data_IF_795773139307
#
_entry.id   IF_795773139307
#
_cell.length_a   1.000
_cell.length_b   1.000
_cell.length_c   1.000
_cell.angle_alpha   90.00
_cell.angle_beta   90.00
_cell.angle_gamma   90.00
#
_symmetry.space_group_name_H-M   'P 1'
#
loop_
_entity.id
_entity.type
_entity.pdbx_description
1 polymer ?
#
# COMPACT_ATOMS: atom_id res chain seq x y z
N UNK A 1 -15.63 6.66 3.57
CA UNK A 1 -15.17 6.42 2.77
C UNK A 1 -14.58 5.20 3.18
N UNK A 2 -14.72 4.25 2.28
CA UNK A 2 -14.08 2.47 2.86
C UNK A 2 -12.70 2.66 2.95
N UNK A 3 -12.65 1.96 4.00
CA UNK A 3 -10.89 1.87 4.42
C UNK A 3 -10.00 1.30 3.17
N UNK A 4 -9.01 2.26 3.02
CA UNK A 4 -7.50 2.62 2.12
C UNK A 4 -7.28 1.60 1.69
N UNK A 5 -6.80 0.45 2.57
CA UNK A 5 -6.99 -0.88 2.51
C UNK A 5 -7.64 -1.65 2.93
N UNK A 6 -8.43 -2.92 2.23
CA UNK A 6 -8.03 -2.83 0.90
C UNK A 6 -9.23 -2.46 -0.42
N UNK A 7 -10.19 -2.03 -0.33
CA UNK A 7 -11.36 -1.64 -0.68
C UNK A 7 -10.66 -0.85 -2.14
N UNK A 8 -10.07 0.47 -1.57
CA UNK A 8 -9.21 1.13 -2.80
C UNK A 8 -7.94 0.75 -3.73
N UNK A 9 -7.59 -0.51 -3.39
CA UNK A 9 -6.47 -1.18 -4.05
C UNK A 9 -7.29 -2.37 -5.08
N UNK A 10 -8.51 -2.84 -4.65
CA UNK A 10 -9.06 -3.15 -5.37
C UNK A 10 -9.23 -2.82 -7.33
N UNK A 11 -9.43 -1.60 -7.45
CA UNK A 11 -9.75 -0.75 -8.40
C UNK A 11 -8.07 -1.29 -9.57
N UNK A 12 -7.09 -1.20 -8.71
CA UNK A 12 -5.92 -0.48 -9.54
C UNK A 12 -4.90 -2.03 -9.53
N UNK A 13 -5.25 -2.71 -8.77
CA UNK A 13 -4.31 -3.90 -9.01
C UNK A 13 -4.86 -4.85 -10.19
N UNK A 14 -6.21 -4.68 -10.89
CA UNK A 14 -6.16 -5.55 -11.96
C UNK A 14 -5.79 -4.79 -13.22
N UNK A 15 -5.35 -3.62 -13.30
CA UNK A 15 -4.85 -2.82 -14.14
C UNK A 15 -3.46 -3.25 -14.30
N UNK A 16 -2.21 -3.25 -12.52
CA UNK A 16 -1.17 -3.62 -12.67
C UNK A 16 -1.54 -5.60 -13.79
N UNK A 17 -2.11 -5.88 -13.31
CA UNK A 17 -1.91 -7.45 -13.86
C UNK A 17 -2.64 -7.62 -15.53
N UNK A 18 -3.35 -6.13 -15.96
CA UNK A 18 -4.04 -6.62 -17.46
C UNK A 18 -2.36 -5.96 -17.89
N UNK A 19 -2.02 -4.90 -17.61
CA UNK A 19 -1.10 -3.90 -18.36
C UNK A 19 0.67 -4.17 -17.43
N UNK A 20 1.09 -5.33 -17.14
CA UNK A 20 2.45 -4.93 -16.18
C UNK A 20 3.86 -4.31 -16.45
N UNK A 21 3.83 -3.34 -18.06
CA UNK A 21 4.89 -2.99 -18.27
C UNK A 21 4.49 -1.98 -17.78
N UNK A 22 3.30 -1.59 -18.20
CA UNK A 22 2.49 -0.07 -18.14
C UNK A 22 2.49 0.98 -17.42
N UNK A 23 2.30 0.24 -15.83
CA UNK A 23 1.93 0.32 -14.63
C UNK A 23 2.99 0.16 -13.95
N UNK A 24 3.48 1.38 -12.94
CA UNK A 24 3.85 0.83 -11.82
C UNK A 24 3.14 0.86 -10.78
N UNK A 25 3.28 -0.82 -9.67
CA UNK A 25 2.22 -1.50 -9.05
C UNK A 25 2.37 -0.94 -7.78
N UNK A 26 3.93 -0.33 -7.62
CA UNK A 26 3.67 0.26 -6.14
C UNK A 26 3.45 1.37 -6.03
N UNK A 27 3.74 1.96 -7.22
CA UNK A 27 2.86 3.96 -7.40
C UNK A 27 1.57 3.83 -7.79
N UNK A 28 0.78 2.82 -8.61
CA UNK A 28 -0.40 2.76 -8.03
C UNK A 28 -1.02 2.36 -7.08
N UNK A 29 -0.77 1.34 -6.03
CA UNK A 29 -1.03 1.03 -4.99
C UNK A 29 -0.95 2.32 -3.87
N UNK A 30 0.22 2.75 -3.61
CA UNK A 30 0.69 4.42 -3.10
C UNK A 30 -0.51 5.64 -3.36
N UNK A 31 -0.84 5.70 -4.79
CA UNK A 31 -1.40 6.59 -5.03
C UNK A 31 -2.98 6.24 -4.87
N UNK A 32 -3.24 5.04 -4.85
CA UNK A 32 -4.66 4.54 -4.31
C UNK A 32 -4.57 4.90 -2.92
N UNK A 33 -3.27 5.19 -1.83
CA UNK A 33 -3.57 5.51 -0.26
C UNK A 33 -4.06 6.86 -0.15
N UNK A 34 -3.01 7.80 -0.96
CA UNK A 34 -2.66 8.68 -0.53
C UNK A 34 -3.52 9.93 -0.46
N UNK A 35 -4.94 10.03 -0.56
CA UNK A 35 -6.29 10.85 -0.71
C UNK A 35 -6.37 10.65 0.94
N UNK A 36 -6.15 8.93 1.25
CA UNK A 36 -6.92 9.04 3.47
C UNK A 36 -5.43 9.20 3.72
N UNK A 37 -4.39 9.54 3.86
CA UNK A 37 -2.91 9.95 4.65
C UNK A 37 -3.39 10.79 5.42
N UNK A 38 -4.40 11.86 4.72
CA UNK A 38 -4.68 12.89 4.82
C UNK A 38 -5.41 12.77 6.57
N UNK A 39 -6.03 11.92 6.42
CA UNK A 39 -7.12 11.53 8.28
C UNK A 39 -5.76 11.15 9.14
N UNK A 40 -4.61 11.27 9.06
CA UNK A 40 -3.72 11.41 9.52
C UNK A 40 -3.83 12.35 10.53
N UNK A 41 -3.68 13.59 10.06
CA UNK A 41 -3.59 14.78 10.72
C UNK A 41 -5.01 15.55 11.04
N UNK A 42 -6.13 14.70 10.74
CA UNK A 42 -7.53 15.00 11.16
C UNK A 42 -7.69 15.64 12.99
N UNK A 43 -8.11 16.42 12.82
CA UNK A 43 -8.13 17.09 14.49
C UNK A 43 -6.57 17.72 15.01
N UNK A 44 -6.04 18.12 14.31
CA UNK A 44 -4.60 18.66 14.19
C UNK A 44 -4.91 19.84 13.52
N UNK A 45 -3.39 20.71 13.87
CA UNK A 45 -3.23 21.85 13.15
C UNK A 45 -3.05 22.13 11.86
N UNK A 46 -2.56 20.61 11.41
CA UNK A 46 -2.44 20.29 9.72
C UNK A 46 -3.25 19.62 8.93
N UNK A 47 -4.53 18.86 9.65
CA UNK A 47 -5.78 18.73 8.81
C UNK A 47 -5.81 19.17 7.69
N UNK A 48 -6.19 18.38 6.72
CA UNK A 48 -6.24 18.48 4.99
C UNK A 48 -7.66 18.74 4.99
N UNK A 49 -8.62 18.18 5.89
CA UNK A 49 -10.04 17.70 5.21
C UNK A 49 -10.42 17.45 4.03
N UNK A 50 -11.24 17.85 3.44
CA UNK A 50 -11.78 16.96 1.93
C UNK A 50 -10.64 17.54 1.10
N UNK A 51 -9.73 18.66 1.83
CA UNK A 51 -8.80 18.98 0.26
C UNK A 51 -7.83 18.07 -0.33
N UNK A 52 -7.74 16.66 0.72
CA UNK A 52 -6.95 15.69 -0.32
C UNK A 52 -7.93 14.50 -0.99
N UNK A 53 -9.36 15.00 -1.24
CA UNK A 53 -10.07 14.48 -2.36
C UNK A 53 -10.42 15.33 -3.52
N UNK A 54 -10.11 16.65 -3.64
CA UNK A 54 -10.28 17.40 -5.02
C UNK A 54 -9.53 16.98 -6.02
N UNK A 55 -9.95 17.12 -7.31
CA UNK A 55 -8.76 17.26 -8.41
C UNK A 55 -7.91 17.78 -7.77
N UNK A 56 -7.94 19.18 -7.61
CA UNK A 56 -6.14 20.24 -7.06
C UNK A 56 -5.41 18.86 -5.70
N UNK A 57 -6.20 18.73 -5.01
CA UNK A 57 -5.83 17.40 -4.33
C UNK A 57 -4.94 15.94 -4.75
N UNK A 58 -5.28 15.73 -6.07
CA UNK A 58 -4.09 14.57 -6.32
C UNK A 58 -3.11 15.23 -6.92
N UNK A 59 -3.10 16.80 -7.36
CA UNK A 59 -1.53 16.74 -7.59
C UNK A 59 -0.69 17.61 -6.48
N UNK A 60 -1.43 18.55 -5.59
CA UNK A 60 -0.48 19.41 -3.99
C UNK A 60 -0.57 18.46 -2.96
N UNK A 61 -1.28 17.40 -3.32
CA UNK A 61 -1.37 16.54 -1.99
C UNK A 61 -0.69 14.88 -2.39
N UNK A 62 -1.78 13.89 -3.05
CA UNK A 62 -1.06 12.48 -3.49
C UNK A 62 -0.43 12.42 -4.37
N UNK A 63 0.31 13.59 -4.95
CA UNK A 63 1.48 13.20 -5.92
C UNK A 63 2.53 13.02 -4.99
N UNK A 64 2.80 14.17 -3.88
CA UNK A 64 3.94 14.02 -3.30
C UNK A 64 3.77 12.82 -2.14
N UNK A 65 3.00 12.76 -1.39
CA UNK A 65 2.82 11.51 -0.50
C UNK A 65 2.99 10.20 -1.19
N UNK A 66 2.37 9.67 -2.43
CA UNK A 66 2.30 8.73 -2.72
C UNK A 66 3.84 8.29 -3.74
N UNK A 67 4.70 9.18 -4.15
CA UNK A 67 5.99 9.34 -4.15
C UNK A 67 6.51 8.90 -3.37
N UNK A 68 6.75 9.65 -2.56
CA UNK A 68 7.23 9.61 -0.71
C UNK A 68 7.28 8.07 -0.49
N UNK A 69 5.34 7.44 -0.37
CA UNK A 69 5.15 6.09 -0.22
C UNK A 69 5.45 5.26 -0.83
N UNK A 70 5.82 5.12 -1.44
CA UNK A 70 6.74 4.55 -3.14
C UNK A 70 8.05 4.62 -2.61
N UNK A 71 8.33 5.68 -2.46
CA UNK A 71 10.18 5.72 -2.23
C UNK A 71 10.55 4.74 -0.92
N UNK A 72 9.90 5.18 0.22
CA UNK A 72 9.72 4.34 1.66
C UNK A 72 9.50 2.58 1.20
N UNK A 73 8.57 2.13 0.67
CA UNK A 73 8.13 0.50 0.38
C UNK A 73 9.43 0.01 0.14
N UNK A 74 9.86 0.71 -1.85
CA UNK A 74 11.14 0.40 -2.27
C UNK A 74 12.00 0.16 -1.14
N UNK A 75 12.28 0.67 -0.35
CA UNK A 75 13.22 0.59 0.55
C UNK A 75 12.94 -0.63 1.78
N UNK A 76 12.15 -0.60 2.25
CA UNK A 76 11.76 -1.50 3.11
C UNK A 76 11.44 -2.96 2.71
N UNK A 77 10.36 -3.14 1.44
CA UNK A 77 9.96 -4.21 1.39
C UNK A 77 10.53 -5.74 1.45
N UNK A 78 11.60 -5.42 0.78
CA UNK A 78 12.46 -6.79 1.26
C UNK A 78 13.12 -7.04 2.42
N UNK A 79 13.08 -6.00 3.18
CA UNK A 79 13.26 -6.59 4.91
C UNK A 79 12.08 -6.77 5.50
N UNK A 80 10.73 -6.43 5.29
CA UNK A 80 9.43 -6.79 5.62
C UNK A 80 9.27 -8.02 5.35
N UNK A 81 9.11 -8.35 3.50
CA UNK A 81 9.03 -9.69 3.36
C UNK A 81 9.27 -10.81 3.39
N UNK A 82 10.58 -10.84 3.87
CA UNK A 82 11.20 -11.86 4.68
C UNK A 82 10.67 -12.31 6.11
N UNK A 83 10.13 -11.39 6.55
CA UNK A 83 9.59 -11.91 8.37
C UNK A 83 8.19 -12.03 7.75
N UNK A 84 7.41 -11.71 7.14
CA UNK A 84 5.57 -11.94 6.99
C UNK A 84 5.15 -13.80 6.80
N UNK A 85 4.51 -14.02 8.00
CA UNK A 85 4.09 -15.32 8.00
C UNK A 85 3.02 -15.72 7.28
N UNK A 86 3.12 -17.03 6.45
CA UNK A 86 2.47 -17.58 5.22
C UNK A 86 3.02 -17.58 4.10
N UNK A 87 4.45 -17.42 3.67
CA UNK A 87 4.88 -17.68 3.09
C UNK A 87 4.79 -18.18 1.89
N UNK A 88 4.01 -19.24 2.20
CA UNK A 88 3.29 -21.18 1.75
C UNK A 88 2.32 -20.35 0.82
N UNK A 89 1.39 -19.13 1.11
CA UNK A 89 0.37 -18.63 0.85
C UNK A 89 0.28 -17.44 -0.66
N UNK A 90 0.90 -16.62 -0.02
CA UNK A 90 1.43 -15.60 -0.50
C UNK A 90 2.68 -14.95 -1.02
N UNK A 91 3.84 -15.80 -0.95
CA UNK A 91 5.11 -16.13 -1.95
C UNK A 91 5.48 -14.62 -1.31
N UNK A 92 5.62 -14.14 0.09
CA UNK A 92 5.80 -13.23 0.20
C UNK A 92 7.51 -12.70 -0.39
N UNK A 93 8.78 -13.96 -0.09
CA UNK A 93 9.65 -13.36 -0.25
C UNK A 93 9.90 -13.15 -1.57
N UNK A 94 8.92 -13.71 -2.73
CA UNK A 94 9.06 -12.53 -4.46
C UNK A 94 8.50 -11.09 -4.28
N UNK A 95 7.81 -10.62 -3.47
CA UNK A 95 7.40 -9.35 -3.37
C UNK A 95 9.10 -7.94 -2.59
N UNK A 96 9.97 -9.10 -2.21
CA UNK A 96 11.03 -8.19 -2.11
C UNK A 96 11.66 -7.70 -3.16
N UNK A 97 11.50 -8.56 -4.61
CA UNK A 97 11.56 -7.91 -5.81
C UNK A 97 11.23 -6.41 -6.48
N UNK A 98 9.99 -5.53 -5.67
CA UNK A 98 9.59 -4.72 -5.68
C UNK A 98 10.58 -3.71 -5.44
N UNK A 99 11.42 -3.75 -4.31
CA UNK A 99 12.67 -3.21 -3.86
C UNK A 99 13.75 -2.77 -5.18
N UNK A 100 13.72 -3.97 -6.39
CA UNK A 100 14.38 -3.64 -7.17
C UNK A 100 13.88 -3.33 -8.44
N UNK A 101 12.39 -3.08 -8.80
CA UNK A 101 11.90 -2.68 -10.12
C UNK A 101 11.84 -1.09 -10.06
N UNK A 102 12.11 -0.81 -11.16
CA UNK A 102 12.22 1.03 -11.45
C UNK A 102 11.16 1.05 -12.89
N UNK A 103 10.96 1.84 -12.77
CA UNK A 103 10.38 2.02 -14.41
C UNK A 103 10.96 3.79 -14.45
N UNK A 104 10.20 4.71 -15.88
CA UNK A 104 10.40 5.63 -16.31
C UNK A 104 10.07 6.57 -15.55
N UNK A 105 10.35 7.61 -15.12
CA UNK A 105 9.82 8.71 -13.83
C UNK A 105 8.37 9.16 -14.53
N UNK A 106 7.73 8.93 -15.35
CA UNK A 106 6.53 9.22 -16.18
C UNK A 106 5.44 8.09 -16.05
N UNK A 107 6.12 7.28 -16.03
CA UNK A 107 5.07 5.97 -15.92
C UNK A 107 4.74 5.87 -13.61
N UNK A 108 5.77 6.33 -13.46
CA UNK A 108 5.28 6.77 -11.99
C UNK A 108 4.64 7.32 -11.88
N UNK A 109 4.57 8.80 -12.12
CA UNK A 109 3.83 9.51 -11.88
C UNK A 109 2.44 9.61 -12.44
N UNK A 110 2.33 8.80 -13.11
CA UNK A 110 0.84 8.25 -13.97
C UNK A 110 0.18 7.56 -13.25
N UNK A 111 1.21 6.42 -12.90
CA UNK A 111 0.25 5.33 -11.88
C UNK A 111 0.17 6.39 -10.60
N UNK A 112 1.13 6.93 -10.06
CA UNK A 112 0.33 7.62 -8.72
C UNK A 112 -1.40 8.40 -8.92
N UNK A 113 -0.91 9.42 -9.97
CA UNK A 113 -2.11 9.84 -10.59
C UNK A 113 -3.20 9.07 -10.99
N UNK A 114 -3.35 8.05 -11.18
CA UNK A 114 -4.55 6.78 -11.58
C UNK A 114 -5.08 6.76 -10.77
N UNK A 115 -4.00 6.19 -9.61
CA UNK A 115 -4.20 5.27 -8.37
C UNK A 115 -4.74 6.29 -7.71
N UNK A 116 -4.20 7.56 -7.38
CA UNK A 116 -5.26 8.43 -6.33
C UNK A 116 -6.51 9.07 -6.96
N UNK A 117 -6.33 9.35 -8.39
CA UNK A 117 -7.82 9.35 -9.03
C UNK A 117 -8.83 8.29 -9.14
N UNK A 118 -8.47 7.18 -8.73
CA UNK A 118 -9.48 5.70 -9.12
C UNK A 118 -9.50 5.62 -7.81
N UNK A 119 -9.20 6.29 -6.51
CA UNK A 119 -9.78 6.41 -5.31
C UNK A 119 -10.84 7.67 -4.74
N UNK A 120 -10.78 8.74 -5.43
CA UNK A 120 -11.39 9.73 -5.21
C UNK A 120 -12.75 9.54 -6.28
N UNK A 121 -12.27 9.11 -7.59
CA UNK A 121 -13.88 8.61 -8.24
C UNK A 121 -14.92 7.27 -7.53
N UNK A 122 -13.72 6.34 -6.76
CA UNK A 122 -14.38 5.35 -6.52
C UNK A 122 -15.32 5.79 -5.28
N UNK A 123 -14.94 6.60 -3.79
CA UNK A 123 -15.35 7.41 -2.82
C UNK A 123 -16.44 7.56 -3.77
N UNK A 124 -16.55 8.58 -4.92
CA UNK A 124 -17.53 9.13 -5.70
C UNK A 124 -19.07 8.51 -5.97
N UNK A 125 -18.59 7.62 -6.66
CA UNK A 125 -19.39 6.28 -6.45
C UNK A 125 -19.91 5.28 -5.21
N UNK A 126 -19.15 5.34 -4.35
CA UNK A 126 -19.70 4.69 -2.92
C UNK A 126 -20.36 5.99 -2.21
N UNK A 127 -20.47 6.85 -2.30
CA UNK A 127 -21.39 8.14 -1.54
C UNK A 127 -22.50 8.58 -2.23
N UNK A 128 -22.48 8.56 -3.32
CA UNK A 128 -23.72 8.75 -4.44
C UNK A 128 -24.94 7.60 -4.11
N UNK A 129 -26.15 8.26 -3.71
CA UNK A 129 -27.55 7.31 -3.92
C UNK A 129 -28.13 7.65 -4.96
N UNK A 130 -27.25 8.43 -6.00
CA UNK A 130 -28.05 8.65 -7.27
C UNK A 130 -28.12 7.08 -8.33
N UNK A 131 -27.64 6.69 -8.32
CA UNK A 131 -27.50 4.94 -8.86
C UNK A 131 -28.16 4.42 -8.15
N UNK A 132 -28.81 4.40 -6.69
CA UNK A 132 -30.20 3.69 -5.85
C UNK A 132 -31.00 4.70 -6.77
N UNK A 133 -31.68 5.47 -6.90
CA UNK A 133 -32.56 6.00 -7.55
C UNK A 133 -33.26 5.58 -8.61
N UNK A 134 -32.12 5.71 -10.05
CA UNK A 134 -31.48 4.74 -11.08
C UNK A 134 -32.29 3.17 -11.16
N UNK A 135 -32.10 2.33 -9.78
CA UNK A 135 -32.71 1.46 -9.48
C UNK A 135 -33.91 1.01 -8.95
N UNK A 136 -34.62 2.50 -8.81
CA UNK A 136 -35.33 2.44 -8.07
C UNK A 136 -36.02 2.61 -6.42
N UNK A 137 -34.66 2.48 -6.07
CA UNK A 137 -35.11 2.51 -4.52
C UNK A 137 -34.52 4.54 -4.25
N UNK A 138 -35.82 4.97 -3.33
CA UNK A 138 -36.31 6.08 -3.54
C UNK A 138 -35.53 6.67 -2.21
N UNK A 139 -35.35 6.00 -1.01
CA UNK A 139 -34.81 6.24 0.03
C UNK A 139 -34.01 4.87 0.65
N UNK A 140 -33.10 4.98 0.58
CA UNK A 140 -32.26 3.59 1.46
C UNK A 140 -32.25 3.79 2.83
N UNK A 141 -32.31 4.92 3.40
CA UNK A 141 -32.46 4.82 4.88
C UNK A 141 -33.74 4.27 5.71
N UNK A 142 -34.87 5.03 4.78
CA UNK A 142 -35.81 4.71 5.27
C UNK A 142 -36.62 3.50 5.20
N UNK A 143 -36.04 2.50 4.22
CA UNK A 143 -36.36 1.24 3.91
C UNK A 143 -35.54 0.19 4.89
N UNK A 144 -33.91 0.54 5.22
CA UNK A 144 -33.53 -0.25 6.13
C UNK A 144 -32.84 0.15 7.49
N UNK A 145 -33.09 1.60 7.87
CA UNK A 145 -32.66 2.43 9.01
C UNK A 145 -30.78 2.21 8.70
N UNK A 146 -30.28 1.84 7.51
CA UNK A 146 -28.78 2.10 8.20
C UNK A 146 -28.58 2.90 6.72
N UNK A 147 -27.99 4.27 6.60
CA UNK A 147 -27.01 5.37 5.87
C UNK A 147 -26.94 4.30 4.88
N UNK A 148 -26.88 4.77 3.39
CA UNK A 148 -26.48 4.44 2.39
C UNK A 148 -24.87 4.21 2.56
N UNK A 149 -24.21 4.96 2.74
CA UNK A 149 -22.66 5.49 2.74
C UNK A 149 -22.63 4.44 3.96
N UNK A 150 -22.95 3.98 5.21
CA UNK A 150 -22.00 2.92 5.47
C UNK A 150 -22.38 1.65 5.38
N UNK A 151 -23.05 1.27 4.55
CA UNK A 151 -23.52 0.03 4.26
C UNK A 151 -22.50 0.17 2.47
N UNK A 152 -22.29 0.87 2.00
CA UNK A 152 -21.40 1.05 0.43
C UNK A 152 -19.66 0.36 1.12
N UNK A 153 -19.89 1.33 2.28
CA UNK A 153 -18.48 1.61 2.65
C UNK A 153 -18.20 0.43 3.32
N UNK A 154 -18.81 0.02 4.27
CA UNK A 154 -18.56 -1.80 4.34
C UNK A 154 -18.71 -2.95 3.39
N UNK A 155 -19.45 -2.54 2.33
CA UNK A 155 -19.50 -3.51 1.09
C UNK A 155 -18.73 -3.86 0.83
N UNK A 156 -18.55 -2.07 -0.13
CA UNK A 156 -16.79 -2.16 -1.10
C UNK A 156 -15.90 -2.48 -0.13
N UNK A 157 -15.56 -2.24 0.77
CA UNK A 157 -14.05 -2.82 2.14
C UNK A 157 -14.52 -4.14 1.76
N UNK A 158 -15.58 -5.14 2.28
CA UNK A 158 -15.63 -7.08 2.12
C UNK A 158 -15.24 -7.18 0.88
N UNK A 159 -15.44 -6.61 -0.38
CA UNK A 159 -15.93 -7.33 -1.14
C UNK A 159 -14.25 -6.51 -1.80
N UNK A 160 -13.45 -5.33 -1.85
CA UNK A 160 -12.21 -5.06 -1.95
C UNK A 160 -11.32 -5.97 -1.37
N UNK A 161 -11.67 -6.33 -0.01
CA UNK A 161 -10.36 -7.20 0.59
C UNK A 161 -10.57 -8.60 -0.04
N UNK A 162 -12.19 -9.17 -0.63
CA UNK A 162 -11.67 -10.61 -1.32
C UNK A 162 -11.24 -10.56 -2.57
N UNK A 163 -11.63 -9.43 -3.35
CA UNK A 163 -10.46 -9.19 -4.34
C UNK A 163 -9.49 -9.14 -4.26
N UNK A 164 -8.65 -8.58 -3.24
CA UNK A 164 -7.34 -8.17 -3.26
C UNK A 164 -6.64 -9.52 -2.84
N UNK A 165 -7.05 -10.14 -1.85
CA UNK A 165 -6.92 -11.63 -1.13
C UNK A 165 -6.56 -12.38 -2.63
N UNK A 166 -8.33 -12.50 -3.27
CA UNK A 166 -7.94 -13.57 -4.13
C UNK A 166 -7.04 -13.44 -5.33
N UNK A 167 -6.55 -12.17 -5.42
CA UNK A 167 -5.98 -11.86 -6.66
C UNK A 167 -4.28 -11.81 -6.06
N UNK A 168 -3.86 -11.93 -4.74
CA UNK A 168 -2.62 -11.75 -4.18
C UNK A 168 -2.07 -13.87 -4.43
N UNK A 169 -3.49 -14.39 -3.75
CA UNK A 169 -2.64 -15.98 -4.10
C UNK A 169 -2.91 -16.52 -4.90
N UNK A 170 -3.73 -15.68 -5.64
CA UNK A 170 -3.98 -16.07 -7.51
C UNK A 170 -2.05 -15.72 -8.06
N UNK A 171 -2.03 -14.68 -7.83
CA UNK A 171 -0.31 -14.16 -7.90
C UNK A 171 1.00 -15.07 -7.95
N UNK A 172 0.70 -15.63 -6.44
CA UNK A 172 1.34 -16.29 -5.78
C UNK A 172 1.30 -17.81 -6.41
N UNK A 173 0.16 -18.24 -6.65
CA UNK A 173 0.26 -19.65 -6.71
C UNK A 173 0.30 -19.60 -8.76
N UNK A 174 0.56 -18.86 -9.14
CA UNK A 174 0.69 -18.46 -10.78
C UNK A 174 2.14 -17.78 -10.56
N UNK A 175 3.19 -17.99 -9.73
CA UNK A 175 4.35 -17.28 -9.49
C UNK A 175 4.14 -15.62 -10.63
N UNK A 176 2.94 -15.09 -10.94
CA UNK A 176 3.21 -13.85 -11.76
C UNK A 176 3.73 -12.84 -10.82
N UNK A 177 4.11 -12.87 -9.42
CA UNK A 177 4.77 -11.83 -8.30
C UNK A 177 6.02 -11.26 -9.16
N UNK A 178 6.28 -12.06 -9.99
CA UNK A 178 8.03 -11.96 -10.43
C UNK A 178 8.78 -13.28 -11.30
N UNK A 179 8.92 -12.57 -12.34
CA UNK A 179 9.98 -13.32 -13.81
C UNK A 179 11.02 -12.82 -13.28
N UNK A 180 12.17 -14.01 -13.36
CA UNK A 180 13.43 -14.23 -13.03
C UNK A 180 14.27 -14.66 -12.07
N UNK A 181 15.42 -14.01 -11.95
CA UNK A 181 16.06 -14.79 -10.67
C UNK A 181 15.62 -13.39 -9.35
N UNK A 182 14.98 -14.58 -8.42
CA UNK A 182 14.80 -13.21 -6.70
C UNK A 182 16.21 -12.65 -6.49
N UNK A 183 15.91 -11.21 -6.67
CA UNK A 183 17.09 -10.40 -5.97
C UNK A 183 17.57 -11.20 -4.41
N UNK A 184 18.99 -10.94 -4.18
CA UNK A 184 19.10 -11.17 -2.65
C UNK A 184 18.30 -10.11 -1.47
N UNK A 185 17.72 -11.40 -0.99
CA UNK A 185 17.13 -10.70 0.36
C UNK A 185 17.58 -10.73 1.38
N UNK A 186 17.73 -9.90 2.81
CA UNK A 186 18.38 -9.81 3.73
C UNK A 186 18.43 -10.95 4.56
N UNK A 187 19.30 -11.61 5.44
CA UNK A 187 18.83 -12.58 6.21
C UNK A 187 18.00 -12.39 6.77
N UNK A 188 17.11 -13.19 7.21
CA UNK A 188 15.89 -13.33 8.03
C UNK A 188 16.07 -13.53 9.50
N UNK A 189 16.00 -12.55 10.50
CA UNK A 189 16.35 -12.51 11.94
C UNK A 189 14.62 -12.42 12.40
N UNK A 190 13.54 -13.48 12.44
CA UNK A 190 12.43 -13.34 12.69
C UNK A 190 12.68 -12.71 14.28
N UNK A 191 12.79 -13.56 15.21
CA UNK A 191 13.00 -13.38 16.66
C UNK A 191 13.73 -12.00 16.87
N UNK A 192 14.32 -11.21 16.57
CA UNK A 192 14.42 -9.77 16.23
C UNK A 192 13.57 -9.25 15.84
N UNK A 193 13.02 -9.22 14.53
CA UNK A 193 11.90 -8.69 13.81
C UNK A 193 10.29 -8.19 14.77
N UNK A 194 10.10 -9.36 15.54
CA UNK A 194 9.45 -9.61 16.08
C UNK A 194 8.95 -9.24 17.56
N UNK A 195 10.61 -8.96 17.92
CA UNK A 195 10.77 -8.71 18.88
C UNK A 195 10.51 -6.83 19.63
N UNK A 196 10.76 -6.40 18.15
CA UNK A 196 10.21 -5.48 18.16
C UNK A 196 9.55 -4.89 17.01
N UNK A 197 9.03 -5.66 16.13
CA UNK A 197 7.53 -5.25 15.93
C UNK A 197 5.82 -4.91 16.49
N UNK A 198 6.51 -6.37 17.47
CA UNK A 198 5.11 -6.78 18.64
C UNK A 198 4.92 -5.10 19.62
N UNK A 199 5.98 -4.82 20.32
CA UNK A 199 6.10 -3.61 21.65
C UNK A 199 5.68 -2.56 20.98
N UNK A 200 6.08 -1.97 19.40
CA UNK A 200 6.07 -0.60 18.85
C UNK A 200 4.49 -1.11 18.81
N UNK A 201 3.90 -1.83 18.11
CA UNK A 201 2.48 -2.31 18.20
C UNK A 201 1.49 -2.01 19.42
N UNK A 202 1.91 -2.14 20.30
CA UNK A 202 1.62 -2.56 21.70
C UNK A 202 1.12 -1.29 22.33
N UNK A 203 2.64 -0.34 22.12
CA UNK A 203 2.71 1.09 22.48
C UNK A 203 1.88 1.62 21.55
N UNK A 204 2.15 1.79 20.20
CA UNK A 204 0.96 2.57 19.47
C UNK A 204 -0.09 2.56 19.55
N UNK A 205 -1.16 1.07 20.02
CA UNK A 205 -2.41 0.42 20.62
C UNK A 205 -2.67 1.48 21.55
N UNK A 206 -1.61 1.82 22.64
CA UNK A 206 -2.17 2.31 23.73
C UNK A 206 -2.29 3.77 23.69
N UNK A 207 -1.62 4.20 22.66
CA UNK A 207 -1.40 6.13 22.55
C UNK A 207 -2.56 6.14 21.31
N UNK A 208 -3.14 5.64 20.27
CA UNK A 208 -4.46 5.65 19.59
C UNK A 208 -5.56 6.47 20.15
N UNK A 209 -5.80 5.93 20.82
CA UNK A 209 -6.80 6.60 21.63
C UNK A 209 -6.71 7.89 22.29
N UNK A 210 -5.70 8.13 22.53
CA UNK A 210 -5.41 9.51 23.44
C UNK A 210 -5.21 10.55 22.28
N UNK A 211 -5.20 10.22 20.59
CA UNK A 211 -5.00 10.89 19.50
C UNK A 211 -6.31 12.04 19.17
N UNK A 212 -6.49 13.47 18.71
CA UNK A 212 -7.54 13.96 18.36
C UNK A 212 -8.74 12.75 17.13
N UNK A 213 -9.72 12.75 17.22
CA UNK A 213 -11.21 12.01 16.57
C UNK A 213 -10.70 10.74 16.54
N UNK A 214 -9.97 10.34 17.50
CA UNK A 214 -9.58 8.52 17.96
C UNK A 214 -11.03 7.86 18.00
N UNK A 215 -12.19 8.91 18.04
CA UNK A 215 -13.82 7.54 17.91
C UNK A 215 -14.42 8.02 16.47
N UNK A 216 -13.85 8.65 15.82
CA UNK A 216 -14.23 8.37 14.17
C UNK A 216 -13.35 7.37 12.96
N UNK A 217 -13.93 6.79 12.71
CA UNK A 217 -13.38 5.42 12.29
C UNK A 217 -12.70 5.60 10.90
N UNK A 218 -12.64 7.03 10.28
CA UNK A 218 -11.71 6.74 8.99
C UNK A 218 -10.45 7.46 9.86
N UNK A 219 -9.77 8.38 10.52
CA UNK A 219 -8.81 8.63 10.83
C UNK A 219 -8.37 7.50 12.11
N UNK A 220 -9.07 6.93 12.56
CA UNK A 220 -8.45 5.79 13.89
C UNK A 220 -7.85 4.84 12.87
N UNK A 221 -9.17 4.23 11.69
CA UNK A 221 -8.13 2.90 10.56
C UNK A 221 -7.44 3.79 9.93
N UNK A 222 -6.91 4.60 9.32
CA UNK A 222 -5.63 5.45 8.86
C UNK A 222 -4.34 5.00 9.62
N UNK A 223 -4.48 5.34 11.18
CA UNK A 223 -3.23 5.96 12.30
C UNK A 223 -3.31 3.60 12.25
N UNK A 224 -4.18 3.47 12.58
CA UNK A 224 -4.08 1.80 12.63
C UNK A 224 -3.02 1.22 11.70
N UNK A 225 -3.26 1.68 10.39
CA UNK A 225 -2.58 0.76 9.30
C UNK A 225 -1.34 1.47 9.67
N UNK A 226 -1.66 2.45 9.49
CA UNK A 226 0.13 3.39 9.94
C UNK A 226 0.95 3.01 10.92
N UNK A 227 0.66 2.31 11.92
CA UNK A 227 1.10 1.90 13.06
C UNK A 227 2.12 1.13 12.35
N UNK A 228 0.54 -0.35 11.76
CA UNK A 228 0.88 -1.36 11.57
C UNK A 228 2.72 -1.31 10.57
N UNK A 229 2.51 -0.57 9.56
CA UNK A 229 3.59 -0.05 8.69
C UNK A 229 4.84 0.08 9.65
N UNK A 230 4.63 1.26 10.45
CA UNK A 230 5.63 1.70 11.38
C UNK A 230 5.93 0.20 12.27
N UNK A 231 5.40 -0.24 12.48
CA UNK A 231 5.63 -1.76 13.63
C UNK A 231 6.47 -2.46 12.52
N UNK A 232 5.98 -2.60 11.45
CA UNK A 232 6.79 -3.91 10.67
C UNK A 232 8.14 -2.78 9.88
N UNK A 233 8.52 -2.04 9.38
CA UNK A 233 9.60 -1.13 9.28
C UNK A 233 10.30 -1.28 10.67
N UNK A 234 9.99 -0.94 11.81
CA UNK A 234 10.97 -0.85 13.05
C UNK A 234 11.48 -2.05 13.05
N UNK A 235 10.60 -3.40 13.05
CA UNK A 235 11.08 -4.74 13.37
C UNK A 235 12.28 -5.13 11.74
N UNK A 236 11.72 -3.98 10.40
CA UNK A 236 12.88 -4.77 9.59
C UNK A 236 14.13 -3.65 9.98
N UNK A 237 13.96 -2.60 10.12
CA UNK A 237 15.30 -1.82 10.58
C UNK A 237 16.03 -2.75 11.78
N UNK A 238 15.53 -3.36 12.95
CA UNK A 238 16.06 -3.93 13.83
C UNK A 238 16.77 -5.22 13.53
N UNK A 239 16.44 -6.04 12.50
CA UNK A 239 16.46 -7.36 11.85
C UNK A 239 18.15 -7.20 11.16
N UNK A 240 18.09 -5.86 10.75
CA UNK A 240 19.14 -5.59 9.66
C UNK A 240 18.48 -5.58 7.65
N UNK A 241 17.34 -5.43 7.89
CA UNK A 241 17.03 -5.62 6.30
C UNK A 241 16.74 -4.03 6.08
N UNK A 242 17.08 -2.89 6.02
CA UNK A 242 17.39 -2.11 5.54
C UNK A 242 18.31 -1.47 4.87
N UNK A 243 19.27 -2.16 5.19
CA UNK A 243 20.64 -2.48 4.63
C UNK A 243 20.56 -2.53 3.17
N UNK A 244 21.22 -1.59 2.31
CA UNK A 244 21.14 -2.03 0.89
C UNK A 244 22.22 -3.11 0.76
N UNK A 245 21.77 -3.64 0.01
CA UNK A 245 22.49 -5.55 -0.04
C UNK A 245 24.52 -4.50 -0.74
N UNK A 246 25.09 -4.78 -0.12
CA UNK A 246 26.62 -4.56 -0.20
C UNK A 246 27.03 -4.98 -2.08
N UNK A 247 27.29 -4.52 -2.79
CA UNK A 247 27.66 -4.82 -3.83
C UNK A 247 28.35 -5.89 -3.96
N UNK A 248 27.97 -7.20 -4.59
CA UNK A 248 28.70 -8.43 -4.50
C UNK A 248 29.94 -8.08 -5.00
N UNK A 249 30.90 -8.84 -4.53
CA UNK A 249 32.31 -9.10 -4.78
C UNK A 249 32.42 -9.55 -6.47
N UNK A 250 31.25 -10.05 -6.99
CA UNK A 250 31.60 -10.21 -8.00
C UNK A 250 31.18 -9.02 -9.28
N UNK A 251 30.80 -7.94 -9.34
CA UNK A 251 31.50 -6.83 -10.08
C UNK A 251 32.49 -6.16 -10.03
N UNK A 252 33.70 -6.64 -8.85
CA UNK A 252 35.23 -6.55 -8.74
C UNK A 252 35.67 -7.70 -9.88
N UNK A 253 34.97 -9.00 -9.86
CA UNK A 253 35.80 -10.40 -11.01
C UNK A 253 35.19 -9.92 -12.23
N UNK A 254 33.75 -9.08 -12.34
CA UNK A 254 33.54 -8.98 -13.48
C UNK A 254 34.52 -7.99 -14.67
N UNK A 255 35.17 -6.99 -13.89
CA UNK A 255 35.93 -5.86 -14.11
C UNK A 255 37.34 -6.58 -14.51
N UNK A 256 37.91 -7.04 -13.17
CA UNK A 256 39.08 -8.06 -13.12
C UNK A 256 39.13 -8.75 -14.09
N UNK A 257 38.05 -9.35 -14.66
CA UNK A 257 38.03 -10.80 -15.69
C UNK A 257 38.27 -9.97 -16.86
N UNK A 258 37.34 -8.64 -17.40
CA UNK A 258 37.52 -8.23 -18.67
C UNK A 258 39.11 -7.64 -18.95
N UNK A 259 39.45 -7.17 -18.03
CA UNK A 259 41.45 -7.07 -17.90
C UNK A 259 42.27 -7.46 -18.05
N UNK A 260 41.92 -9.06 -18.01
CA UNK A 260 42.83 -10.24 -17.82
C UNK A 260 42.65 -10.73 -19.49
N UNK A 261 41.44 -10.68 -20.03
CA UNK A 261 41.04 -11.11 -21.38
C UNK A 261 41.53 -9.69 -22.47
N UNK A 262 41.91 -8.91 -22.12
CA UNK A 262 42.38 -7.69 -22.68
C UNK A 262 44.25 -7.71 -23.12
N UNK A 263 44.70 -8.65 -22.15
CA UNK A 263 46.11 -8.50 -22.54
C UNK A 263 46.63 -9.79 -22.82
#
# INVERSE_FOLDING_TARGET
MPLTFPSHLAPVLPLKLWRPHWFDGVALATGAVAPDVGYLFTGTRFDVGPRAHTLGGLLWWCLPVALAYAWVVRRVIAGVAVHLPGERLFAWRDHAALAGVRHPWQVTVCSVLIGAFSHVAWDRVTHTERWLRLLGIRDFHAATGIHWWLFSDLLSTAVGAAVVVALALRAAHRREVFHGVRPPAPPARPAVFWAVALPVTAAGALLLPGLPAATVPAPAGVRLLHLAALALIAGAAAAGGLAPARPGAGRVDHLAQKQRQAR
#
